data_IF_030446859090
#
_entry.id   IF_030446859090
#
_cell.length_a   1.000
_cell.length_b   1.000
_cell.length_c   1.000
_cell.angle_alpha   90.00
_cell.angle_beta   90.00
_cell.angle_gamma   90.00
#
_symmetry.space_group_name_H-M   'P 1'
#
loop_
_entity.id
_entity.type
_entity.pdbx_description
1 polymer ?
#
# COMPACT_ATOMS: atom_id res chain seq x y z
N UNK A 1 -63.06 -3.41 -54.69
CA UNK A 1 -64.00 -4.09 -55.35
C UNK A 1 -64.02 -5.53 -54.43
N UNK A 2 -65.00 -5.55 -53.85
CA UNK A 2 -65.70 -7.00 -53.89
C UNK A 2 -65.07 -7.96 -52.94
N UNK A 3 -65.23 -9.15 -51.61
CA UNK A 3 -66.19 -9.46 -51.30
C UNK A 3 -66.33 -10.04 -50.06
N UNK A 4 -67.30 -9.97 -48.99
CA UNK A 4 -67.79 -10.61 -47.97
C UNK A 4 -67.83 -12.02 -48.26
N UNK A 5 -67.46 -13.30 -47.61
CA UNK A 5 -68.21 -14.04 -46.82
C UNK A 5 -68.08 -14.55 -45.95
N UNK A 6 -69.50 -14.93 -44.83
CA UNK A 6 -70.07 -14.80 -43.76
C UNK A 6 -70.18 -16.64 -43.73
N UNK A 7 -69.42 -17.09 -42.55
CA UNK A 7 -69.78 -18.40 -42.24
C UNK A 7 -69.75 -18.52 -40.75
N UNK A 8 -71.49 -18.44 -40.40
CA UNK A 8 -71.97 -18.70 -39.14
C UNK A 8 -71.69 -20.59 -39.01
N UNK A 9 -71.17 -20.89 -37.93
CA UNK A 9 -71.26 -22.60 -37.42
C UNK A 9 -71.58 -22.12 -36.06
N UNK A 10 -72.73 -23.01 -36.01
CA UNK A 10 -73.58 -23.09 -34.51
C UNK A 10 -72.23 -24.74 -33.87
N UNK A 11 -72.37 -24.45 -32.79
CA UNK A 11 -71.67 -25.89 -32.28
C UNK A 11 -71.65 -25.78 -30.60
N UNK A 12 -73.04 -26.50 -30.15
CA UNK A 12 -72.59 -27.13 -29.19
C UNK A 12 -72.15 -26.43 -27.55
N UNK A 13 -72.71 -26.42 -26.56
CA UNK A 13 -72.41 -25.88 -25.37
C UNK A 13 -72.69 -27.31 -24.32
N UNK A 14 -71.70 -27.87 -24.04
CA UNK A 14 -71.48 -28.85 -23.55
C UNK A 14 -71.25 -28.19 -21.96
N UNK A 15 -71.46 -28.11 -21.39
CA UNK A 15 -71.50 -27.55 -19.43
C UNK A 15 -70.91 -28.75 -18.83
N UNK A 16 -69.20 -28.43 -19.01
CA UNK A 16 -68.57 -29.40 -17.93
C UNK A 16 -68.51 -28.54 -16.40
N UNK A 17 -68.88 -29.30 -15.35
CA UNK A 17 -68.44 -28.51 -14.47
C UNK A 17 -67.21 -29.09 -14.13
N UNK A 18 -66.57 -27.96 -14.09
CA UNK A 18 -65.35 -28.54 -13.37
C UNK A 18 -65.40 -27.81 -12.07
N UNK A 19 -64.77 -29.04 -11.25
CA UNK A 19 -64.34 -28.65 -9.70
C UNK A 19 -63.29 -27.29 -9.55
N UNK A 20 -63.89 -26.26 -9.25
CA UNK A 20 -62.68 -25.18 -8.79
C UNK A 20 -62.01 -25.95 -7.75
N UNK A 21 -61.19 -26.75 -7.85
CA UNK A 21 -60.52 -26.85 -6.42
C UNK A 21 -59.61 -24.96 -6.37
N UNK A 22 -59.97 -24.84 -4.95
CA UNK A 22 -59.72 -23.42 -4.67
C UNK A 22 -57.77 -23.29 -4.09
N UNK A 23 -57.05 -22.97 -6.18
CA UNK A 23 -55.60 -22.74 -5.81
C UNK A 23 -55.91 -21.38 -4.56
N UNK A 24 -55.20 -21.83 -3.04
CA UNK A 24 -54.81 -20.44 -1.53
C UNK A 24 -54.65 -19.78 -2.29
N UNK A 25 -54.67 -18.74 -2.84
CA UNK A 25 -53.54 -17.49 -3.09
C UNK A 25 -52.28 -17.64 -2.24
N UNK A 26 -51.38 -18.37 -3.46
CA UNK A 26 -49.90 -18.19 -3.02
C UNK A 26 -49.59 -16.50 -1.90
N UNK A 27 -49.09 -16.97 -0.84
CA UNK A 27 -48.76 -15.68 -0.13
C UNK A 27 -47.65 -15.02 -0.62
N UNK A 28 -47.33 -14.09 -0.44
CA UNK A 28 -46.19 -13.04 -1.01
C UNK A 28 -44.93 -13.60 -0.56
N UNK A 29 -44.08 -13.65 -0.84
CA UNK A 29 -42.53 -14.29 0.05
C UNK A 29 -42.35 -12.87 0.95
N UNK A 30 -42.04 -12.47 2.33
CA UNK A 30 -41.70 -11.33 2.87
C UNK A 30 -40.54 -10.43 1.94
N UNK A 31 -40.59 -9.51 1.89
CA UNK A 31 -39.03 -8.86 1.17
C UNK A 31 -38.01 -8.79 2.32
N UNK A 32 -37.13 -8.88 1.73
CA UNK A 32 -35.61 -8.74 2.04
C UNK A 32 -34.82 -7.74 1.86
N UNK A 33 -33.58 -7.50 2.91
CA UNK A 33 -32.83 -6.58 2.58
C UNK A 33 -31.35 -7.21 2.46
N UNK A 34 -30.65 -6.55 1.39
CA UNK A 34 -28.93 -6.83 1.61
C UNK A 34 -28.57 -5.84 1.29
N UNK A 35 -27.16 -5.29 2.32
CA UNK A 35 -26.40 -4.28 2.01
C UNK A 35 -25.20 -4.24 1.98
N UNK A 36 -24.32 -3.69 1.10
CA UNK A 36 -22.68 -4.41 0.84
C UNK A 36 -22.05 -2.84 0.88
N UNK A 37 -21.14 -3.35 1.71
CA UNK A 37 -20.10 -2.41 2.39
C UNK A 37 -18.16 -2.62 2.20
N UNK A 38 -17.64 -1.59 2.56
CA UNK A 38 -16.25 -2.22 1.98
C UNK A 38 -15.69 -2.13 0.61
N UNK A 39 -14.70 -3.42 0.60
CA UNK A 39 -14.14 -3.85 -1.64
C UNK A 39 -13.28 -2.54 -1.36
N UNK A 40 -13.03 -1.28 -0.50
CA UNK A 40 -11.97 -0.55 -1.33
C UNK A 40 -10.53 -1.35 -0.87
N UNK A 41 -10.12 -1.34 -2.39
CA UNK A 41 -8.61 -1.80 -2.19
C UNK A 41 -7.63 -0.95 -2.97
N UNK A 42 -6.51 -1.79 -3.25
CA UNK A 42 -5.30 -1.78 -3.83
C UNK A 42 -5.13 -2.89 -4.78
N UNK A 43 -4.79 -2.61 -6.23
CA UNK A 43 -4.18 -3.15 -7.39
C UNK A 43 -3.12 -4.07 -6.52
N UNK A 44 -2.91 -6.00 -6.93
CA UNK A 44 -1.56 -6.13 -6.37
C UNK A 44 -1.50 -6.45 -5.26
N UNK A 45 -2.05 -5.72 -4.16
CA UNK A 45 -2.14 -6.10 -2.54
C UNK A 45 -3.14 -7.26 -1.82
N UNK A 46 -3.01 -7.24 -0.94
CA UNK A 46 -4.11 -7.80 -0.24
C UNK A 46 -5.79 -7.83 -0.50
N UNK A 47 -6.02 -9.20 -0.81
CA UNK A 47 -7.49 -8.92 -0.79
C UNK A 47 -8.17 -8.07 -0.24
N UNK A 48 -8.84 -7.18 -0.74
CA UNK A 48 -10.40 -6.02 0.06
C UNK A 48 -10.93 -7.18 0.48
N UNK A 49 -11.83 -6.94 1.57
CA UNK A 49 -12.82 -7.46 2.19
C UNK A 49 -13.97 -6.69 1.96
N UNK A 50 -15.04 -7.62 1.48
CA UNK A 50 -16.60 -7.01 1.28
C UNK A 50 -17.26 -7.78 1.74
N UNK A 51 -18.31 -6.43 2.87
CA UNK A 51 -19.40 -7.36 3.72
C UNK A 51 -20.47 -7.38 3.37
N UNK A 52 -21.35 -8.30 2.99
CA UNK A 52 -23.18 -8.00 2.92
C UNK A 52 -23.55 -8.33 4.55
N UNK A 53 -24.22 -7.14 4.36
CA UNK A 53 -25.06 -7.63 5.60
C UNK A 53 -26.52 -7.82 5.25
N UNK A 54 -26.79 -8.92 5.43
CA UNK A 54 -28.75 -9.12 5.26
C UNK A 54 -29.51 -8.84 6.44
N UNK A 55 -30.82 -8.81 6.10
CA UNK A 55 -31.68 -8.88 6.94
C UNK A 55 -32.56 -10.09 7.45
N UNK A 56 -31.89 -11.18 6.53
CA UNK A 56 -32.34 -12.53 7.09
C UNK A 56 -31.05 -13.36 6.79
N UNK A 57 -31.31 -14.58 7.73
CA UNK A 57 -30.00 -15.93 6.88
C UNK A 57 -30.52 -16.23 5.94
N UNK A 58 -29.03 -16.64 5.15
CA UNK A 58 -28.95 -17.47 3.99
C UNK A 58 -27.41 -17.20 3.20
N UNK A 59 -27.50 -17.18 2.04
CA UNK A 59 -26.31 -17.00 1.47
C UNK A 59 -26.12 -15.90 0.83
N UNK A 60 -24.83 -15.15 0.14
CA UNK A 60 -24.74 -13.90 -0.56
C UNK A 60 -23.57 -14.47 -1.38
N UNK A 61 -24.47 -13.90 -2.58
CA UNK A 61 -23.28 -13.67 -3.86
C UNK A 61 -22.98 -12.37 -3.91
N UNK A 62 -21.79 -12.76 -4.50
CA UNK A 62 -20.68 -11.50 -4.39
C UNK A 62 -20.38 -11.01 -6.25
N UNK A 63 -20.49 -9.91 -6.64
CA UNK A 63 -19.98 -9.67 -7.86
C UNK A 63 -19.36 -8.50 -7.88
N UNK A 64 -18.49 -8.26 -8.84
CA UNK A 64 -17.94 -7.04 -9.33
C UNK A 64 -18.22 -6.95 -10.68
N UNK A 65 -18.61 -5.83 -11.38
CA UNK A 65 -19.41 -5.23 -12.90
C UNK A 65 -20.12 -6.49 -13.33
N UNK A 66 -20.67 -6.82 -12.32
CA UNK A 66 -21.99 -8.10 -12.60
C UNK A 66 -21.38 -9.78 -12.68
N UNK A 67 -20.06 -9.55 -12.43
CA UNK A 67 -19.47 -10.96 -12.99
C UNK A 67 -19.42 -11.63 -11.24
N UNK A 68 -19.47 -12.78 -11.26
CA UNK A 68 -19.17 -13.03 -10.10
C UNK A 68 -17.63 -13.14 -9.63
N UNK A 69 -17.33 -12.55 -8.25
CA UNK A 69 -16.40 -12.90 -7.18
C UNK A 69 -15.92 -14.49 -7.31
N UNK A 70 -15.00 -15.09 -7.62
CA UNK A 70 -14.51 -16.71 -7.85
C UNK A 70 -14.09 -16.73 -5.76
N UNK A 71 -15.30 -17.62 -5.40
CA UNK A 71 -14.77 -18.09 -3.85
C UNK A 71 -15.85 -17.43 -3.60
N UNK A 72 -16.46 -16.47 -4.19
CA UNK A 72 -17.80 -15.71 -2.93
C UNK A 72 -19.19 -15.81 -4.27
N UNK A 73 -19.50 -17.21 -4.44
CA UNK A 73 -20.76 -18.04 -5.52
C UNK A 73 -21.76 -17.79 -4.57
N UNK A 74 -21.43 -18.24 -3.16
CA UNK A 74 -22.52 -18.58 -2.20
C UNK A 74 -22.06 -18.42 -0.63
N UNK A 75 -21.66 -17.01 0.09
CA UNK A 75 -21.23 -17.21 0.88
C UNK A 75 -22.16 -17.12 2.17
N UNK A 76 -22.22 -18.21 2.64
CA UNK A 76 -23.35 -17.97 3.99
C UNK A 76 -22.85 -17.07 5.15
N UNK A 77 -24.04 -16.62 5.54
CA UNK A 77 -24.22 -15.09 6.68
C UNK A 77 -23.83 -15.76 7.80
N UNK A 78 -23.76 -15.02 8.95
CA UNK A 78 -24.01 -15.36 10.16
C UNK A 78 -24.96 -15.87 10.37
N UNK A 79 -25.16 -16.90 11.67
CA UNK A 79 -26.49 -17.14 12.41
C UNK A 79 -27.16 -16.72 13.32
N UNK A 80 -26.48 -15.04 13.63
CA UNK A 80 -27.08 -14.52 14.78
C UNK A 80 -26.97 -12.95 14.06
N UNK A 81 -27.90 -12.10 14.07
CA UNK A 81 -27.98 -10.86 14.01
C UNK A 81 -26.82 -9.56 14.47
N UNK A 82 -26.33 -9.05 13.46
CA UNK A 82 -26.28 -8.93 12.21
C UNK A 82 -26.02 -9.95 11.39
N UNK A 83 -27.05 -10.51 10.22
CA UNK A 83 -26.62 -11.66 9.39
C UNK A 83 -25.43 -11.46 8.30
N UNK A 84 -24.21 -11.79 8.68
CA UNK A 84 -23.11 -10.92 7.56
C UNK A 84 -22.25 -11.92 6.90
N UNK A 85 -22.51 -12.10 5.84
CA UNK A 85 -21.58 -12.34 4.69
C UNK A 85 -20.31 -11.72 4.62
N UNK A 86 -19.12 -12.38 4.15
CA UNK A 86 -17.74 -11.73 4.26
C UNK A 86 -17.13 -12.13 2.62
N UNK A 87 -16.53 -11.35 1.58
CA UNK A 87 -16.12 -11.81 0.50
C UNK A 87 -14.53 -11.45 0.75
N UNK A 88 -13.69 -11.88 0.30
CA UNK A 88 -12.71 -11.55 -0.17
C UNK A 88 -11.91 -10.93 -1.48
N UNK A 89 -12.12 -9.70 -2.11
CA UNK A 89 -11.70 -9.56 -2.94
C UNK A 89 -10.61 -8.88 -3.43
N UNK A 90 -9.74 -9.86 -4.52
CA UNK A 90 -8.42 -9.02 -4.67
C UNK A 90 -9.05 -8.48 -6.28
N UNK A 91 -8.76 -6.92 -6.09
CA UNK A 91 -8.98 -6.59 -7.81
C UNK A 91 -8.21 -6.81 -8.58
N UNK A 92 -9.28 -6.97 -10.43
CA UNK A 92 -7.61 -7.48 -11.14
C UNK A 92 -7.23 -6.30 -11.90
N UNK A 93 -7.55 -4.98 -11.62
CA UNK A 93 -7.18 -3.89 -12.23
C UNK A 93 -7.41 -2.87 -11.52
N UNK A 94 -6.33 -1.53 -11.48
CA UNK A 94 -6.61 -0.25 -10.81
C UNK A 94 -8.10 0.52 -11.30
N UNK A 95 -8.69 1.48 -10.65
CA UNK A 95 -9.92 2.61 -11.48
C UNK A 95 -11.24 2.21 -10.83
N UNK A 96 -11.88 2.63 -11.09
CA UNK A 96 -13.65 2.50 -10.97
C UNK A 96 -14.26 0.98 -10.16
N UNK A 97 -14.49 0.26 -9.49
CA UNK A 97 -15.35 -0.87 -9.33
C UNK A 97 -16.72 -0.51 -9.32
N UNK A 98 -17.45 -1.30 -9.38
CA UNK A 98 -19.21 -1.65 -9.13
C UNK A 98 -19.25 -2.91 -8.17
N UNK A 99 -19.24 -2.94 -7.12
CA UNK A 99 -20.03 -4.47 -6.36
C UNK A 99 -21.05 -4.63 -6.60
N UNK A 100 -20.99 -5.66 -6.54
CA UNK A 100 -23.04 -6.20 -6.11
C UNK A 100 -23.28 -6.96 -5.27
N UNK A 101 -24.28 -7.60 -5.23
CA UNK A 101 -24.84 -9.06 -4.19
C UNK A 101 -25.87 -8.83 -4.43
N UNK A 102 -26.38 -10.39 -4.17
CA UNK A 102 -27.50 -11.65 -4.13
C UNK A 102 -27.83 -12.44 -3.38
N UNK A 103 -28.87 -11.55 -2.16
CA UNK A 103 -29.16 -12.65 -1.12
C UNK A 103 -30.14 -13.77 -2.03
N UNK A 104 -29.72 -15.34 -1.52
CA UNK A 104 -31.00 -16.34 -1.52
C UNK A 104 -30.76 -16.57 0.33
N UNK A 105 -32.36 -15.93 0.42
CA UNK A 105 -32.80 -16.61 2.31
C UNK A 105 -32.40 -18.21 2.11
N UNK A 106 -32.33 -18.47 3.47
CA UNK A 106 -32.00 -19.85 3.66
C UNK A 106 -33.84 -20.37 3.38
N UNK A 107 -35.14 -19.66 3.72
CA UNK A 107 -36.17 -20.57 3.81
C UNK A 107 -37.03 -18.91 2.62
N UNK A 108 -36.62 -19.70 1.22
CA UNK A 108 -37.23 -19.24 0.07
C UNK A 108 -39.00 -19.20 0.00
N UNK A 109 -39.18 -20.03 0.84
CA UNK A 109 -40.56 -19.99 0.73
C UNK A 109 -41.88 -18.81 1.55
N UNK A 110 -40.46 -18.82 2.64
CA UNK A 110 -41.20 -17.08 3.19
C UNK A 110 -40.26 -16.17 2.71
N UNK A 111 -39.24 -16.00 2.69
CA UNK A 111 -38.37 -14.65 2.72
C UNK A 111 -38.17 -14.71 0.79
N UNK A 112 -38.00 -13.68 0.05
CA UNK A 112 -38.00 -13.47 -1.45
C UNK A 112 -36.40 -13.20 -1.33
N UNK A 113 -35.82 -13.49 -2.88
CA UNK A 113 -34.20 -12.83 -2.73
C UNK A 113 -34.63 -11.75 -2.78
N UNK A 114 -33.27 -10.61 -2.52
CA UNK A 114 -32.72 -9.50 -2.67
C UNK A 114 -31.39 -9.35 -3.41
N UNK A 115 -31.32 -8.08 -3.76
CA UNK A 115 -30.51 -8.00 -4.37
C UNK A 115 -30.03 -6.22 -4.07
N UNK A 116 -28.97 -6.34 -3.39
CA UNK A 116 -28.05 -5.01 -2.97
C UNK A 116 -27.84 -3.92 -4.04
N UNK A 117 -28.05 -2.64 -3.66
CA UNK A 117 -27.88 -1.34 -4.73
C UNK A 117 -26.22 -1.35 -4.66
N UNK A 118 -25.94 -1.49 -5.93
CA UNK A 118 -24.42 -1.40 -6.15
C UNK A 118 -23.46 -0.54 -5.67
N UNK A 119 -22.81 -1.16 -5.22
CA UNK A 119 -21.02 0.24 -4.75
C UNK A 119 -20.38 0.14 -4.99
N UNK A 120 -20.18 1.43 -5.53
CA UNK A 120 -19.46 2.39 -6.41
C UNK A 120 -18.33 2.51 -5.19
N UNK A 121 -16.81 1.84 -5.45
CA UNK A 121 -15.53 1.53 -4.90
C UNK A 121 -14.59 2.18 -5.85
N UNK A 122 -13.27 2.80 -5.62
CA UNK A 122 -12.34 3.16 -6.18
C UNK A 122 -11.04 2.17 -5.77
N UNK A 123 -10.35 1.30 -6.57
CA UNK A 123 -9.39 0.38 -6.50
C UNK A 123 -8.12 1.50 -6.91
N UNK A 124 -7.11 1.56 -5.95
CA UNK A 124 -6.17 2.67 -5.99
C UNK A 124 -4.92 1.69 -6.28
N UNK A 125 -4.23 2.49 -7.42
CA UNK A 125 -3.16 2.04 -8.17
C UNK A 125 -2.16 2.14 -6.95
N UNK A 126 -0.98 0.52 -6.78
CA UNK A 126 -0.19 0.42 -6.29
C UNK A 126 0.79 1.94 -5.91
N UNK A 127 1.34 3.00 -5.38
CA UNK A 127 2.22 3.64 -5.41
C UNK A 127 3.22 2.88 -5.74
N UNK A 128 3.85 3.57 -6.70
CA UNK A 128 5.13 2.67 -7.36
C UNK A 128 5.94 3.17 -5.89
N UNK A 129 6.48 1.42 -5.99
CA UNK A 129 7.34 1.67 -4.04
C UNK A 129 6.45 0.90 -3.40
N UNK A 130 6.96 -0.47 -2.79
CA UNK A 130 6.37 -0.17 -0.95
C UNK A 130 6.62 0.83 -0.48
N UNK A 131 5.42 1.04 0.26
CA UNK A 131 4.97 2.13 1.23
C UNK A 131 6.00 2.08 2.35
N UNK A 132 6.99 1.86 2.26
CA UNK A 132 8.36 1.54 3.04
C UNK A 132 8.33 2.18 4.19
N UNK A 133 7.74 2.01 5.71
CA UNK A 133 8.32 3.44 6.88
C UNK A 133 9.15 3.59 7.04
N UNK A 134 10.44 3.02 6.20
CA UNK A 134 11.47 3.66 6.45
C UNK A 134 11.54 4.82 5.25
N UNK A 135 12.31 5.70 5.79
CA UNK A 135 12.65 7.11 4.54
C UNK A 135 14.31 7.15 4.31
N UNK A 136 14.65 7.21 3.29
CA UNK A 136 16.10 7.15 3.23
C UNK A 136 16.26 8.58 2.47
N UNK A 137 17.26 9.28 3.14
CA UNK A 137 18.29 10.20 2.54
C UNK A 137 19.72 9.70 1.88
N UNK A 138 19.98 9.67 0.26
CA UNK A 138 21.39 9.49 -0.13
C UNK A 138 22.01 10.64 -0.71
N UNK A 139 23.35 10.59 -0.76
CA UNK A 139 23.91 11.34 -1.52
C UNK A 139 25.39 10.85 -1.58
N UNK A 140 26.51 11.62 -2.45
CA UNK A 140 27.58 11.14 -3.12
C UNK A 140 28.77 12.05 -2.37
N UNK A 141 29.43 11.78 -1.94
CA UNK A 141 30.90 12.48 -1.51
C UNK A 141 32.19 12.43 -1.94
N UNK A 142 33.16 12.94 -2.45
CA UNK A 142 34.56 12.49 -2.93
C UNK A 142 35.19 12.65 -1.32
N UNK A 143 36.04 11.25 -1.52
CA UNK A 143 36.86 10.31 -0.60
C UNK A 143 37.90 11.61 0.14
N UNK A 144 37.78 11.96 1.40
CA UNK A 144 39.57 12.22 1.51
C UNK A 144 40.64 11.97 0.96
N UNK A 145 41.76 12.86 0.68
CA UNK A 145 43.28 12.24 0.49
C UNK A 145 43.17 12.27 -1.25
N UNK A 146 42.49 12.88 -1.90
CA UNK A 146 42.86 12.82 -3.38
C UNK A 146 43.31 14.08 -3.60
N UNK A 147 45.02 13.88 -4.23
CA UNK A 147 45.67 15.23 -4.68
C UNK A 147 45.89 15.26 -6.15
N UNK A 148 46.53 16.47 -6.57
CA UNK A 148 46.80 16.98 -7.93
C UNK A 148 45.87 16.91 -8.57
N UNK A 149 45.28 16.29 -9.55
CA UNK A 149 44.31 16.45 -10.86
C UNK A 149 42.92 15.83 -10.42
N UNK A 150 43.07 15.10 -9.06
CA UNK A 150 41.60 14.05 -8.69
C UNK A 150 41.47 15.05 -7.33
N UNK A 151 42.35 16.03 -6.97
CA UNK A 151 41.62 16.80 -6.08
C UNK A 151 40.73 17.70 -6.19
N UNK A 152 39.90 17.99 -5.04
CA UNK A 152 39.05 18.51 -5.16
C UNK A 152 38.85 20.03 -5.17
N UNK A 153 37.78 20.18 -6.20
CA UNK A 153 38.15 21.85 -7.15
C UNK A 153 37.87 23.15 -6.42
N UNK A 154 37.70 22.76 -4.86
CA UNK A 154 37.79 23.89 -3.92
C UNK A 154 38.52 23.72 -2.56
N UNK A 155 39.33 22.50 -2.56
CA UNK A 155 40.07 22.00 -1.64
C UNK A 155 39.17 21.16 -0.44
N UNK A 156 37.95 20.98 -0.66
CA UNK A 156 37.08 20.86 0.40
C UNK A 156 36.87 18.85 0.42
N UNK A 157 37.33 18.38 1.13
CA UNK A 157 37.45 16.65 1.11
C UNK A 157 36.04 16.51 1.98
N UNK A 158 35.55 15.34 1.31
CA UNK A 158 33.84 14.95 1.83
C UNK A 158 32.74 15.69 1.49
N UNK A 159 33.12 16.89 0.32
CA UNK A 159 31.87 18.08 0.03
C UNK A 159 31.35 17.07 -1.37
N UNK A 160 29.54 17.20 -0.69
CA UNK A 160 28.48 16.22 -1.60
C UNK A 160 29.10 17.17 -2.82
N UNK A 161 28.87 15.81 -3.78
CA UNK A 161 29.48 15.99 -5.25
C UNK A 161 28.59 15.15 -5.78
N UNK A 162 28.11 14.49 -7.16
CA UNK A 162 27.61 14.03 -8.23
C UNK A 162 28.17 13.56 -8.99
N UNK A 163 29.42 14.13 -9.45
CA UNK A 163 30.16 14.48 -10.60
C UNK A 163 31.61 13.95 -9.98
N UNK A 164 32.64 13.18 -10.47
CA UNK A 164 33.27 12.43 -10.15
C UNK A 164 34.36 12.40 -11.99
N UNK A 165 35.68 11.87 -11.40
CA UNK A 165 36.42 11.78 -12.50
C UNK A 165 37.09 10.57 -12.25
N UNK A 166 37.13 9.57 -13.09
CA UNK A 166 38.36 8.28 -12.89
C UNK A 166 39.60 8.23 -12.41
N UNK A 167 39.70 7.70 -11.30
CA UNK A 167 40.78 7.83 -10.33
C UNK A 167 40.08 8.01 -8.85
N UNK A 168 39.16 9.05 -8.88
CA UNK A 168 38.54 9.20 -7.70
C UNK A 168 37.70 8.32 -7.01
N UNK A 169 37.56 8.67 -5.57
CA UNK A 169 37.07 7.47 -4.79
C UNK A 169 35.89 7.67 -4.57
N UNK A 170 34.52 7.74 -5.09
CA UNK A 170 32.95 7.97 -4.87
C UNK A 170 32.48 6.83 -3.10
N UNK A 171 32.17 7.77 -2.32
CA UNK A 171 31.63 7.70 -0.95
C UNK A 171 29.86 7.85 -1.35
N UNK A 172 28.99 6.37 -0.97
CA UNK A 172 28.25 6.76 -0.95
C UNK A 172 27.86 7.19 1.01
N UNK A 173 27.01 8.11 1.40
CA UNK A 173 26.20 8.17 2.56
C UNK A 173 24.54 8.21 1.96
N UNK A 174 24.25 7.14 3.39
CA UNK A 174 22.79 6.87 3.42
C UNK A 174 22.23 7.39 4.75
N UNK A 175 21.39 8.38 5.09
CA UNK A 175 20.55 8.24 6.31
C UNK A 175 19.29 8.11 6.03
N UNK A 176 18.92 7.20 7.43
CA UNK A 176 17.34 6.51 6.86
C UNK A 176 16.59 6.50 8.36
N UNK A 177 15.71 7.08 8.14
CA UNK A 177 14.60 6.96 9.99
C UNK A 177 13.18 5.60 9.57
N UNK A 178 12.71 4.91 10.45
CA UNK A 178 11.58 3.77 10.51
C UNK A 178 10.74 4.67 11.43
N UNK A 179 9.23 4.71 10.62
CA UNK A 179 7.98 5.11 11.56
C UNK A 179 7.17 4.40 11.93
N UNK A 180 7.86 3.19 11.79
CA UNK A 180 7.63 1.99 13.04
C UNK A 180 8.22 1.82 14.22
N UNK A 181 9.27 2.46 14.20
CA UNK A 181 10.32 3.13 15.20
C UNK A 181 9.92 4.17 16.12
N UNK A 182 8.70 4.81 15.61
CA UNK A 182 8.74 6.35 16.09
C UNK A 182 9.54 7.18 15.16
N UNK A 183 9.97 6.85 13.79
CA UNK A 183 11.20 7.90 13.54
C UNK A 183 12.98 7.76 13.99
N UNK A 184 12.53 6.96 14.84
CA UNK A 184 14.01 6.54 15.08
C UNK A 184 15.36 6.08 13.84
N UNK A 185 16.61 6.98 14.02
CA UNK A 185 17.46 6.67 12.80
C UNK A 185 17.82 5.36 12.60
N UNK A 186 17.86 4.73 11.37
CA UNK A 186 18.20 2.81 11.28
C UNK A 186 19.72 3.27 11.32
N UNK A 187 20.12 2.09 11.90
CA UNK A 187 21.45 2.44 12.66
C UNK A 187 22.16 0.84 13.06
N UNK A 188 22.71 0.69 13.28
CA UNK A 188 23.33 -1.37 13.34
C UNK A 188 22.30 -2.04 14.09
N UNK A 189 21.92 -1.27 15.45
CA UNK A 189 21.26 -2.16 16.05
C UNK A 189 19.80 -2.52 15.59
N UNK A 190 19.74 -2.10 14.31
CA UNK A 190 17.65 -2.41 14.03
C UNK A 190 18.05 -2.15 13.27
N UNK A 191 18.95 -1.97 11.67
CA UNK A 191 18.97 -2.50 10.79
C UNK A 191 19.50 -3.95 10.40
N UNK A 192 18.69 -4.71 9.78
CA UNK A 192 19.57 -5.91 9.30
C UNK A 192 20.44 -6.03 8.13
N UNK A 193 20.19 -5.11 7.17
CA UNK A 193 21.36 -5.12 6.32
C UNK A 193 20.88 -4.22 5.36
N UNK A 194 21.97 -3.42 4.84
CA UNK A 194 21.74 -2.17 4.48
C UNK A 194 23.20 -2.87 3.16
N UNK A 195 22.78 -2.48 1.41
CA UNK A 195 23.64 -2.13 0.86
C UNK A 195 23.21 -1.36 -0.44
N UNK A 196 24.27 -1.21 -1.46
CA UNK A 196 24.64 -0.27 -2.90
C UNK A 196 24.11 -1.41 -3.90
N UNK A 197 23.24 -1.97 -4.70
CA UNK A 197 24.00 -2.20 -6.29
C UNK A 197 23.79 -0.95 -6.97
N UNK A 198 24.93 -1.31 -7.69
CA UNK A 198 25.73 -0.73 -9.17
C UNK A 198 25.48 -1.04 -10.80
N UNK A 199 25.09 -0.61 -11.57
CA UNK A 199 25.31 -0.77 -12.42
C UNK A 199 26.28 -1.38 -12.89
N UNK A 200 26.61 -2.33 -13.89
CA UNK A 200 28.42 -2.65 -14.07
C UNK A 200 29.15 -3.37 -12.65
N UNK A 201 28.69 -3.51 -11.69
CA UNK A 201 29.72 -3.90 -10.13
C UNK A 201 28.66 -5.39 -10.13
N UNK A 202 29.85 -6.25 -10.04
CA UNK A 202 29.27 -7.90 -9.91
C UNK A 202 28.22 -8.14 -8.68
N UNK A 203 29.02 -7.22 -7.20
CA UNK A 203 28.69 -7.94 -5.94
C UNK A 203 27.85 -6.43 -5.39
N UNK A 204 26.80 -6.41 -4.69
CA UNK A 204 26.64 -5.66 -3.49
C UNK A 204 27.38 -5.29 -3.24
N UNK A 205 27.44 -3.99 -3.13
CA UNK A 205 28.47 -2.62 -1.96
C UNK A 205 27.99 -2.95 -0.36
N UNK A 206 28.36 -3.94 0.65
CA UNK A 206 28.03 -3.70 1.83
C UNK A 206 28.07 -1.85 2.32
N UNK A 207 27.27 -1.12 3.24
CA UNK A 207 26.89 -0.02 3.64
C UNK A 207 27.48 -0.33 5.17
N UNK A 208 27.74 0.53 5.90
CA UNK A 208 28.78 0.06 7.17
C UNK A 208 28.63 1.55 8.02
N UNK A 209 27.58 1.50 8.65
CA UNK A 209 26.92 2.50 9.94
C UNK A 209 28.62 3.61 11.01
N UNK A 210 28.46 4.39 10.59
CA UNK A 210 29.52 5.01 11.72
C UNK A 210 29.38 6.24 11.61
N UNK A 211 30.11 6.89 12.58
CA UNK A 211 30.30 8.37 12.74
C UNK A 211 31.16 9.21 11.69
N UNK A 212 31.04 10.00 11.16
CA UNK A 212 31.56 11.01 10.65
C UNK A 212 31.94 12.33 10.63
N UNK A 213 32.29 12.99 11.71
CA UNK A 213 32.74 14.03 11.83
C UNK A 213 31.68 14.53 12.84
N UNK A 214 30.97 13.56 13.95
CA UNK A 214 29.49 13.96 14.77
C UNK A 214 28.45 13.41 14.02
N UNK A 215 28.53 12.95 12.67
CA UNK A 215 27.05 13.08 12.19
C UNK A 215 27.72 11.62 11.48
N UNK A 216 26.33 10.54 12.42
CA UNK A 216 26.48 9.06 11.87
C UNK A 216 25.71 8.93 10.71
N UNK A 217 26.21 8.37 9.63
CA UNK A 217 26.43 7.82 8.38
C UNK A 217 26.52 6.38 8.19
N UNK A 218 25.43 5.92 7.04
CA UNK A 218 25.91 4.39 6.43
C UNK A 218 26.50 5.09 5.32
N UNK A 219 27.47 3.97 5.30
CA UNK A 219 28.62 4.68 4.51
C UNK A 219 28.91 3.39 3.92
N UNK A 220 29.23 3.52 1.88
CA UNK A 220 29.77 2.42 0.73
C UNK A 220 31.09 3.53 0.09
N UNK A 221 31.40 2.38 -0.37
CA UNK A 221 32.58 3.07 -1.52
C UNK A 221 32.25 2.38 -2.54
N UNK A 222 32.84 3.02 -3.48
CA UNK A 222 33.10 2.65 -5.14
C UNK A 222 34.58 3.18 -5.58
N UNK A 223 35.83 2.57 -5.59
CA UNK A 223 36.99 3.12 -6.17
C UNK A 223 36.77 3.20 -7.55
N UNK A 224 37.07 3.90 -7.83
CA UNK A 224 37.14 4.28 -10.08
C UNK A 224 38.61 4.45 -10.13
N UNK A 225 38.67 3.28 -11.40
CA UNK A 225 40.28 3.52 -11.87
C UNK A 225 40.58 2.87 -12.88
N UNK A 226 41.62 3.11 -14.05
CA UNK A 226 41.57 2.24 -14.96
C UNK A 226 42.57 1.11 -14.85
N UNK A 227 42.75 0.51 -13.32
CA UNK A 227 43.20 -0.72 -12.96
C UNK A 227 42.30 -1.63 -12.92
N UNK A 228 42.57 -3.00 -12.91
CA UNK A 228 41.87 -4.24 -12.72
C UNK A 228 40.95 -4.39 -11.59
N UNK A 229 39.63 -4.01 -11.76
CA UNK A 229 38.77 -4.41 -10.60
C UNK A 229 38.33 -3.30 -9.77
N UNK A 230 38.83 -2.09 -11.06
CA UNK A 230 38.19 -0.88 -10.30
C UNK A 230 37.21 -0.50 -11.12
N UNK A 231 36.08 0.36 -10.91
CA UNK A 231 34.87 0.90 -12.05
C UNK A 231 35.50 1.80 -12.92
N UNK A 232 35.40 1.79 -13.81
CA UNK A 232 35.94 2.82 -14.94
C UNK A 232 34.70 3.08 -16.40
N UNK A 233 33.56 2.75 -15.93
CA UNK A 233 32.70 2.52 -17.13
C UNK A 233 31.98 4.39 -17.06
N UNK A 234 32.47 5.30 -17.96
CA UNK A 234 32.01 6.32 -18.06
C UNK A 234 30.39 6.84 -18.36
N UNK A 235 30.59 7.81 -17.79
CA UNK A 235 28.62 8.72 -17.90
C UNK A 235 28.23 8.35 -16.98
N UNK A 236 26.38 8.31 -17.14
CA UNK A 236 25.52 8.21 -15.89
C UNK A 236 26.30 7.10 -15.18
N UNK A 237 26.06 6.94 -13.96
CA UNK A 237 26.15 5.60 -13.12
C UNK A 237 24.80 5.65 -12.35
N UNK A 238 24.34 4.04 -12.94
CA UNK A 238 22.74 3.90 -12.04
C UNK A 238 23.02 3.05 -10.97
N UNK A 239 22.65 3.69 -9.60
CA UNK A 239 22.65 2.71 -8.60
C UNK A 239 21.32 2.24 -7.43
N UNK A 240 21.09 1.11 -6.71
CA UNK A 240 19.61 1.51 -6.20
C UNK A 240 20.68 1.05 -4.33
N UNK A 241 20.08 1.73 -3.66
CA UNK A 241 20.33 1.67 -2.02
C UNK A 241 19.23 1.24 -1.44
N UNK A 242 19.30 -0.46 -1.10
CA UNK A 242 18.67 -1.20 -0.39
C UNK A 242 18.80 -1.41 1.35
N UNK A 243 17.69 -0.67 1.84
CA UNK A 243 18.04 -0.76 3.32
C UNK A 243 16.67 -2.10 4.31
N UNK A 244 16.90 -2.85 4.80
CA UNK A 244 16.03 -3.75 5.72
C UNK A 244 16.41 -3.61 6.91
N UNK A 245 15.09 -3.30 7.83
CA UNK A 245 15.00 -3.16 8.73
C UNK A 245 15.38 -4.60 9.93
N UNK A 246 15.41 -4.72 11.24
CA UNK A 246 15.31 -6.01 11.63
C UNK A 246 13.86 -6.23 12.37
N UNK A 247 13.64 -7.58 12.22
CA UNK A 247 12.84 -8.07 13.01
C UNK A 247 12.13 -7.72 14.15
N UNK A 248 11.25 -6.71 14.61
CA UNK A 248 10.96 -6.26 16.13
C UNK A 248 9.46 -6.75 16.45
N UNK A 249 9.46 -6.92 18.55
CA UNK A 249 8.00 -7.14 18.94
C UNK A 249 7.48 -6.02 19.52
N UNK A 250 8.28 -5.18 19.13
CA UNK A 250 7.66 -3.40 19.61
C UNK A 250 7.71 -2.14 18.76
N UNK A 251 6.67 -1.86 18.43
CA UNK A 251 6.41 -0.73 17.63
C UNK A 251 6.43 0.87 17.89
N UNK A 252 6.43 1.75 17.91
CA UNK A 252 5.70 3.03 18.24
C UNK A 252 4.32 3.09 17.85
N UNK A 253 3.44 3.53 18.24
CA UNK A 253 2.24 3.92 17.98
C UNK A 253 1.79 5.40 18.04
N UNK A 254 1.21 6.00 17.43
CA UNK A 254 0.55 7.56 18.05
C UNK A 254 -0.39 7.21 18.76
N UNK A 255 0.03 7.89 19.98
CA UNK A 255 -1.10 8.25 20.49
C UNK A 255 -1.80 9.54 21.64
N UNK A 256 -2.77 9.60 21.85
CA UNK A 256 -3.32 10.87 22.63
C UNK A 256 -3.57 10.99 23.75
N UNK A 257 -2.98 11.61 24.89
CA UNK A 257 -3.08 11.97 26.05
C UNK A 257 -3.84 13.58 26.62
N UNK A 258 -4.95 13.42 27.40
CA UNK A 258 -5.17 14.65 27.75
C UNK A 258 -4.18 14.91 28.60
N UNK A 259 -3.86 16.31 29.07
CA UNK A 259 -2.73 16.98 30.08
C UNK A 259 -3.34 18.63 30.29
N UNK A 260 -3.01 18.53 31.70
CA UNK A 260 -3.45 20.11 31.86
C UNK A 260 -2.96 21.17 31.01
N UNK A 261 -3.18 22.09 30.42
CA UNK A 261 -2.52 23.49 29.62
C UNK A 261 -1.75 24.04 30.61
N UNK A 262 -0.35 23.46 29.86
CA UNK A 262 0.36 24.82 30.72
C UNK A 262 1.00 25.62 29.71
N UNK A 263 0.72 26.68 29.83
CA UNK A 263 1.83 28.41 29.43
C UNK A 263 1.97 28.82 30.33
N UNK A 264 3.98 29.28 30.17
CA UNK A 264 4.90 29.67 30.34
C UNK A 264 5.08 29.40 32.11
N UNK A 265 4.80 27.93 32.09
CA UNK A 265 5.10 27.40 33.45
C UNK A 265 3.66 26.94 34.29
N UNK A 266 2.96 28.03 33.86
CA UNK A 266 1.32 27.68 34.74
C UNK A 266 0.46 27.02 34.00
N UNK A 267 -0.09 26.49 34.90
CA UNK A 267 -1.65 25.60 34.61
C UNK A 267 -2.15 26.19 34.13
N UNK A 268 -2.63 26.34 33.51
CA UNK A 268 -4.64 27.04 32.64
C UNK A 268 -5.39 26.52 33.58
N UNK A 269 -6.41 27.61 34.08
CA UNK A 269 -7.68 27.41 34.90
C UNK A 269 -8.39 28.32 34.01
N UNK A 270 -9.75 27.67 34.09
CA UNK A 270 -10.98 28.87 33.17
C UNK A 270 -12.13 28.14 34.37
N UNK A 271 -12.70 29.21 35.27
CA UNK A 271 -13.87 29.31 35.72
C UNK A 271 -13.29 28.50 36.87
N UNK A 272 -12.44 29.01 37.64
CA UNK A 272 -11.77 27.89 38.46
C UNK A 272 -11.17 26.52 38.13
N UNK A 273 -11.41 25.90 37.01
CA UNK A 273 -11.22 24.39 36.69
C UNK A 273 -10.10 24.35 35.94
N UNK A 274 -8.98 23.04 36.23
CA UNK A 274 -8.19 23.25 35.05
C UNK A 274 -8.08 23.24 33.34
N UNK A 275 -7.76 23.93 32.49
CA UNK A 275 -7.92 23.69 31.17
C UNK A 275 -7.01 22.28 30.84
N UNK A 276 -7.62 21.63 30.07
CA UNK A 276 -6.73 20.24 29.70
C UNK A 276 -7.09 20.69 27.99
N UNK A 277 -5.70 19.97 27.87
CA UNK A 277 -4.88 19.84 25.96
C UNK A 277 -4.82 18.66 25.95
N UNK A 278 -5.09 18.39 24.67
CA UNK A 278 -4.70 16.77 24.01
C UNK A 278 -3.07 17.20 23.33
N UNK A 279 -2.20 16.05 23.78
CA UNK A 279 -1.15 16.17 23.37
C UNK A 279 -0.76 14.67 22.51
N UNK A 280 -0.56 14.68 21.40
CA UNK A 280 0.29 13.50 20.56
C UNK A 280 1.80 13.08 21.04
N UNK A 281 1.34 11.72 21.40
CA UNK A 281 3.34 11.22 21.79
C UNK A 281 3.08 9.64 21.24
N UNK A 282 4.18 9.43 20.66
CA UNK A 282 4.36 7.94 20.57
C UNK A 282 4.32 7.20 21.92
N UNK A 283 3.87 6.06 21.60
CA UNK A 283 4.45 4.93 22.78
C UNK A 283 4.67 3.30 22.09
N UNK A 284 5.30 2.79 23.39
CA UNK A 284 5.39 1.49 22.74
C UNK A 284 3.93 0.58 22.53
N UNK A 285 4.19 -0.19 21.90
CA UNK A 285 3.02 -1.38 21.29
C UNK A 285 3.57 -2.41 21.01
N UNK A 286 3.29 -3.30 21.75
CA UNK A 286 4.10 -4.82 21.30
C UNK A 286 3.26 -5.67 20.36
N UNK A 287 4.15 -6.02 19.59
CA UNK A 287 3.41 -6.97 18.04
C UNK A 287 3.62 -8.60 19.18
N UNK A 288 2.57 -9.60 18.23
CA UNK A 288 3.29 -10.79 18.40
C UNK A 288 2.10 -11.58 17.34
N UNK A 289 2.82 -11.85 16.45
CA UNK A 289 3.96 -12.44 16.80
C UNK A 289 5.09 -11.31 15.79
N UNK A 290 6.36 -11.77 15.84
CA UNK A 290 7.37 -10.39 15.85
C UNK A 290 7.28 -9.83 14.25
N UNK A 291 6.86 -8.49 14.51
CA UNK A 291 6.76 -7.72 12.83
C UNK A 291 7.94 -7.55 11.83
N UNK A 292 7.85 -8.62 10.49
CA UNK A 292 9.15 -8.69 10.05
C UNK A 292 9.44 -7.57 9.66
N UNK A 293 10.46 -7.37 9.29
CA UNK A 293 11.49 -5.86 9.42
C UNK A 293 10.94 -5.31 7.57
N UNK A 294 10.49 -4.13 7.85
CA UNK A 294 10.13 -3.48 6.41
C UNK A 294 11.60 -3.21 5.42
N UNK A 295 11.14 -3.30 4.39
CA UNK A 295 12.08 -3.04 3.24
C UNK A 295 11.84 -1.60 2.74
N UNK A 296 13.34 -1.14 2.40
CA UNK A 296 13.27 0.48 1.61
C UNK A 296 13.97 0.04 0.49
N UNK A 297 13.74 0.94 -0.75
CA UNK A 297 14.98 0.37 -1.75
C UNK A 297 14.84 2.17 -2.05
N UNK A 298 16.01 2.86 -2.59
CA UNK A 298 16.26 3.91 -2.74
C UNK A 298 16.57 3.97 -4.65
N UNK A 299 16.40 4.74 -5.66
CA UNK A 299 16.72 4.38 -6.77
C UNK A 299 17.36 5.45 -7.55
N UNK A 300 18.70 5.61 -7.88
CA UNK A 300 19.11 7.03 -8.46
C UNK A 300 18.34 7.22 -9.76
N UNK A 301 17.85 8.21 -9.87
CA UNK A 301 17.40 8.72 -11.34
C UNK A 301 18.42 10.06 -11.66
N UNK A 302 17.61 10.31 -12.90
CA UNK A 302 18.72 10.53 -14.09
C UNK A 302 17.84 12.44 -14.25
N UNK A 303 16.49 12.68 -13.34
CA UNK A 303 16.21 13.73 -13.80
C UNK A 303 16.75 14.77 -12.20
N UNK A 304 17.55 14.30 -11.57
CA UNK A 304 17.70 14.87 -9.76
C UNK A 304 19.51 15.09 -9.98
N UNK A 305 19.25 15.81 -9.02
CA UNK A 305 20.95 15.81 -7.89
C UNK A 305 21.22 14.85 -7.83
N UNK A 306 20.42 13.91 -7.47
CA UNK A 306 20.95 12.19 -7.14
C UNK A 306 22.00 11.60 -8.81
N UNK A 307 21.90 12.42 -9.90
CA UNK A 307 22.67 11.70 -10.88
C UNK A 307 24.02 11.86 -10.89
N UNK A 308 24.56 10.66 -10.77
CA UNK A 308 26.02 10.30 -10.46
C UNK A 308 27.01 9.85 -11.72
N UNK A 309 27.34 11.06 -12.08
CA UNK A 309 28.60 10.87 -13.25
C UNK A 309 29.52 10.69 -12.89
N UNK A 310 30.34 10.13 -13.91
CA UNK A 310 32.10 9.41 -14.13
C UNK A 310 32.69 10.21 -15.32
N UNK A 311 32.92 10.97 -15.11
CA UNK A 311 34.27 11.86 -16.04
C UNK A 311 35.12 10.85 -16.67
N UNK A 312 36.17 10.84 -17.90
CA UNK A 312 37.43 10.86 -18.09
C UNK A 312 38.52 11.88 -17.39
N UNK A 313 39.21 11.62 -17.25
CA UNK A 313 40.18 12.66 -16.63
C UNK A 313 41.07 13.53 -17.83
N UNK A 314 40.51 15.43 -17.87
CA UNK A 314 40.72 15.86 -18.90
C UNK A 314 42.13 15.81 -19.28
N UNK A 315 42.38 16.03 -20.70
CA UNK A 315 43.66 15.91 -21.23
C UNK A 315 43.94 17.31 -21.14
N UNK A 316 45.23 17.81 -20.79
CA UNK A 316 45.66 19.40 -20.81
C UNK A 316 45.79 19.28 -22.81
N UNK A 317 45.05 20.55 -22.73
CA UNK A 317 44.74 21.36 -24.04
C UNK A 317 46.71 21.82 -24.22
N UNK A 318 47.18 21.03 -25.17
CA UNK A 318 48.49 21.11 -26.13
C UNK A 318 48.47 23.24 -26.29
#
# INVERSE_FOLDING_TARGET
MKKSISGLIVGSLTLALGVLVGAAPAQAADATKLTITGGSGVYGLDPATITGTASVPGTVKFTVGGDVIKGCEAVATTTETPFVAKCAWAPAAPGPAVLGGNLTPADTAKYANAEAVPLNVKVGTPVQGIVSPIHMYVDTVLASGATGALAPRFGVSCAVTSEFIVGQTIVFRVYANNEDLGGAVMDSSNTAKAYIEIAGVKDPIALNYGNHSGVAFWTGVLKTGTATGLYNTLGLISFKVTMIAKDTTSIKVLAVKSQPKVVDGVVQRSNGKIVYESVRYYKDAKVSPPLKGATATWQSNFTATSQLTLYAVPTPKA
#
